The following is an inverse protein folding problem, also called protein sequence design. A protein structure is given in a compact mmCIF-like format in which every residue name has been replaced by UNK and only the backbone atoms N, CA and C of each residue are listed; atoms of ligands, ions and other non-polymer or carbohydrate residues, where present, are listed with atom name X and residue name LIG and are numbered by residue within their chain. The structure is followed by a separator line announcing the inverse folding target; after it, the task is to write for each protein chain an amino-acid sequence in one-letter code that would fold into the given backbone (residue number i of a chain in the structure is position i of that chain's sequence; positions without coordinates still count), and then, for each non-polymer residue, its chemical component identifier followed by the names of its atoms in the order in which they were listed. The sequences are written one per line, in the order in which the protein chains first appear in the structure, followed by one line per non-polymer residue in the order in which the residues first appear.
data_IF_498480806115
#
_entry.id   IF_498480806115
#
_cell.length_a   1.000
_cell.length_b   1.000
_cell.length_c   1.000
_cell.angle_alpha   90.00
_cell.angle_beta   90.00
_cell.angle_gamma   90.00
#
_symmetry.space_group_name_H-M   'P 1'
#
loop_
_entity.id
_entity.type
_entity.pdbx_description
1 polymer ?
#
# COMPACT_ATOMS: atom_id res chain seq x y z
N UNK A 1 9.20 -6.04 -36.06
CA UNK A 1 8.37 -5.00 -35.62
C UNK A 1 7.35 -5.79 -34.98
N UNK A 2 7.46 -5.48 -33.36
CA UNK A 2 6.59 -5.77 -32.49
C UNK A 2 6.63 -4.92 -31.56
N UNK A 3 4.72 -4.71 -31.71
CA UNK A 3 4.08 -3.01 -31.16
C UNK A 3 4.73 -2.63 -29.66
N UNK A 4 4.64 -1.49 -29.70
CA UNK A 4 5.03 -0.45 -28.71
C UNK A 4 3.97 -0.64 -27.20
N UNK A 5 4.07 -1.82 -26.35
CA UNK A 5 3.12 -1.44 -25.06
C UNK A 5 2.93 0.24 -24.85
N UNK A 6 1.65 0.47 -24.89
CA UNK A 6 1.14 1.47 -24.79
C UNK A 6 1.75 2.46 -23.40
N UNK A 7 1.96 3.59 -23.34
CA UNK A 7 1.75 4.66 -22.45
C UNK A 7 0.77 5.03 -21.89
N UNK A 8 0.46 4.32 -20.52
CA UNK A 8 -0.42 3.83 -19.18
C UNK A 8 -0.26 3.27 -18.33
N UNK A 9 0.81 3.33 -18.12
CA UNK A 9 1.00 2.54 -16.86
C UNK A 9 1.24 3.52 -16.08
N UNK A 10 0.07 4.26 -15.33
CA UNK A 10 -0.32 4.44 -14.10
C UNK A 10 1.01 4.23 -12.72
N UNK A 11 2.00 5.10 -12.66
CA UNK A 11 3.22 5.19 -11.96
C UNK A 11 2.53 4.72 -10.71
N UNK A 12 2.36 3.35 -9.94
CA UNK A 12 1.70 3.25 -8.46
C UNK A 12 2.32 2.79 -8.16
N UNK A 13 2.94 3.37 -6.38
CA UNK A 13 3.91 2.95 -5.51
C UNK A 13 2.85 1.35 -5.15
N UNK A 14 3.92 0.51 -5.01
CA UNK A 14 3.56 -0.75 -4.42
C UNK A 14 3.94 -1.01 -3.42
N UNK A 15 3.57 -2.28 -2.49
CA UNK A 15 4.40 -2.71 -1.48
C UNK A 15 3.63 -4.21 -1.07
N UNK A 16 4.33 -5.05 -0.14
CA UNK A 16 3.65 -6.27 -0.20
C UNK A 16 3.51 -6.25 1.74
N UNK A 17 4.38 -5.09 2.18
CA UNK A 17 4.19 -4.95 3.86
C UNK A 17 2.95 -4.51 4.46
N UNK A 18 2.46 -5.35 5.35
CA UNK A 18 1.00 -5.12 5.83
C UNK A 18 1.15 -3.82 6.68
N UNK A 19 2.15 -3.37 7.86
CA UNK A 19 2.54 -2.55 8.39
C UNK A 19 2.60 -1.17 7.90
N UNK A 20 3.42 -0.91 6.84
CA UNK A 20 3.81 -0.14 5.67
C UNK A 20 2.64 0.43 5.35
N UNK A 21 1.46 -0.36 4.53
CA UNK A 21 0.65 0.01 4.01
C UNK A 21 -0.69 0.34 5.13
N UNK A 22 -0.63 -0.20 6.29
CA UNK A 22 -1.65 0.81 7.26
C UNK A 22 -1.56 2.29 7.34
N UNK A 23 0.35 1.70 7.69
CA UNK A 23 0.75 3.41 8.26
C UNK A 23 0.56 4.29 6.92
N UNK A 24 0.89 3.86 5.73
CA UNK A 24 0.75 4.82 4.56
C UNK A 24 -0.94 5.45 4.66
N UNK A 25 -1.84 4.39 4.78
CA UNK A 25 -3.32 5.02 4.71
C UNK A 25 -3.44 6.00 5.83
N UNK A 26 -2.76 5.14 7.26
CA UNK A 26 -2.99 6.36 8.27
C UNK A 26 -2.70 7.88 7.98
N UNK A 27 -1.61 8.23 7.20
CA UNK A 27 -1.03 9.64 7.01
C UNK A 27 -1.35 9.79 5.34
N UNK A 28 -2.83 9.27 4.95
CA UNK A 28 -3.81 9.87 4.06
C UNK A 28 -3.42 9.22 2.62
N UNK A 29 -2.42 8.55 2.48
CA UNK A 29 -2.03 7.34 0.83
C UNK A 29 -3.65 6.77 0.83
N UNK A 30 -3.59 6.53 -0.39
CA UNK A 30 -5.15 5.73 -1.41
C UNK A 30 -4.58 4.93 -1.60
N UNK A 31 -5.07 3.98 -1.14
CA UNK A 31 -4.91 2.19 -1.63
C UNK A 31 -6.12 2.20 -2.39
N UNK A 32 -5.49 1.82 -3.86
CA UNK A 32 -6.51 1.97 -4.63
C UNK A 32 -7.14 0.01 -5.09
N UNK A 33 -6.09 -1.04 -4.68
CA UNK A 33 -6.20 -2.05 -5.33
C UNK A 33 -5.51 -3.53 -3.86
N UNK A 34 -6.05 -4.45 -4.16
CA UNK A 34 -4.76 -5.32 -3.49
C UNK A 34 -4.76 -6.70 -5.01
N UNK A 35 -3.59 -6.69 -4.74
CA UNK A 35 -3.07 -7.81 -5.39
C UNK A 35 -2.99 -9.24 -4.76
N UNK A 36 -4.37 -10.42 -5.00
CA UNK A 36 -3.78 -11.72 -4.52
C UNK A 36 -3.93 -12.70 -5.52
N UNK A 37 -3.04 -12.59 -6.43
CA UNK A 37 -2.58 -13.93 -7.80
C UNK A 37 -1.68 -14.66 -6.81
N UNK A 38 -1.17 -13.78 -6.08
CA UNK A 38 0.41 -14.84 -5.14
C UNK A 38 -0.55 -15.69 -3.81
N UNK A 39 -1.04 -16.68 -3.90
CA UNK A 39 -1.86 -17.29 -2.63
C UNK A 39 -0.78 -16.87 -0.93
N UNK A 40 0.39 -16.72 -1.28
CA UNK A 40 1.48 -16.40 -0.18
C UNK A 40 1.62 -14.53 0.90
N UNK A 41 0.99 -13.98 -0.53
CA UNK A 41 1.29 -12.81 -0.73
C UNK A 41 0.15 -11.54 -1.41
N UNK A 42 -0.25 -10.21 -0.47
CA UNK A 42 -1.03 -10.00 -0.96
C UNK A 42 -0.16 -8.04 -1.63
N UNK A 43 -0.21 -7.78 -2.41
CA UNK A 43 0.16 -6.72 -3.35
C UNK A 43 -0.83 -5.64 -2.92
N UNK A 44 -0.19 -5.14 -2.29
CA UNK A 44 -0.77 -3.60 -1.93
C UNK A 44 -0.44 -2.25 -3.26
N UNK A 45 -1.35 -1.56 -3.45
CA UNK A 45 -0.98 -0.86 -4.94
C UNK A 45 -2.14 0.29 -4.10
N UNK A 46 -1.03 1.49 -4.12
CA UNK A 46 -1.11 2.98 -3.83
C UNK A 46 -1.32 3.69 -5.18
N UNK A 47 -2.22 5.12 -5.18
CA UNK A 47 -2.18 6.21 -5.93
C UNK A 47 -0.78 6.93 -5.81
N UNK A 48 0.44 7.02 -6.61
CA UNK A 48 1.49 7.34 -5.92
C UNK A 48 1.24 8.93 -5.83
N UNK A 49 1.60 9.36 -5.19
CA UNK A 49 1.60 10.85 -4.64
C UNK A 49 3.01 11.38 -4.11
N UNK A 50 3.29 12.94 -4.17
CA UNK A 50 4.74 12.79 -3.79
C UNK A 50 4.44 12.53 -2.08
N UNK A 51 5.63 12.38 -1.71
CA UNK A 51 6.13 12.15 -0.46
C UNK A 51 5.73 10.52 0.14
N UNK A 52 5.16 9.91 -0.56
CA UNK A 52 4.85 8.17 -0.33
C UNK A 52 6.00 7.40 -0.04
N UNK A 53 7.28 7.13 -0.80
CA UNK A 53 8.82 6.94 -0.72
C UNK A 53 9.08 7.41 0.84
N UNK A 54 9.28 8.42 0.95
CA UNK A 54 9.76 8.93 2.42
C UNK A 54 9.06 8.74 3.46
N UNK A 55 8.06 8.88 3.47
CA UNK A 55 7.00 7.68 4.52
C UNK A 55 7.23 6.25 4.44
N UNK A 56 7.10 6.13 3.74
CA UNK A 56 7.46 4.15 3.77
C UNK A 56 8.86 4.18 4.62
N UNK A 57 10.14 4.95 3.55
CA UNK A 57 11.21 5.31 4.62
C UNK A 57 10.92 5.60 5.65
N UNK A 58 10.64 6.48 6.48
CA UNK A 58 10.42 7.10 7.43
C UNK A 58 9.67 5.90 8.56
N UNK A 59 8.65 4.72 7.91
CA UNK A 59 8.51 3.59 9.03
C UNK A 59 9.15 2.85 8.84
N UNK A 60 9.76 2.67 7.60
CA UNK A 60 11.51 0.94 8.41
C UNK A 60 12.27 1.97 9.38
N UNK A 61 12.59 3.22 9.15
CA UNK A 61 13.44 3.96 10.17
C UNK A 61 13.09 4.39 11.29
N UNK A 62 11.68 3.44 11.77
CA UNK A 62 11.07 3.91 12.57
C UNK A 62 10.99 5.74 13.54
N UNK A 63 11.21 6.40 12.72
CA UNK A 63 11.07 7.85 12.52
C UNK A 63 9.52 8.91 11.96
N UNK A 64 8.77 7.61 11.35
CA UNK A 64 6.73 8.22 11.09
C UNK A 64 6.49 7.76 12.54
N UNK A 65 5.77 8.76 12.89
CA UNK A 65 4.94 8.98 13.82
C UNK A 65 3.44 9.04 13.60
N UNK A 66 2.63 8.58 14.07
CA UNK A 66 0.98 7.91 13.52
C UNK A 66 0.25 8.18 15.12
N UNK A 67 -1.18 8.52 15.08
CA UNK A 67 -1.65 7.74 16.16
C UNK A 67 -1.49 6.13 15.90
N UNK A 68 -1.18 5.31 17.16
CA UNK A 68 -1.54 3.98 17.20
C UNK A 68 -3.25 3.86 17.03
N UNK A 69 -3.99 4.58 17.49
CA UNK A 69 -5.56 3.88 17.10
C UNK A 69 -5.74 3.38 15.61
N UNK A 70 -5.47 5.05 15.08
CA UNK A 70 -5.64 4.90 13.70
C UNK A 70 -4.54 3.83 13.02
N UNK A 71 -3.56 3.89 13.34
CA UNK A 71 -2.78 2.36 12.55
C UNK A 71 -3.09 1.18 13.30
N UNK A 72 -3.66 0.87 14.22
CA UNK A 72 -4.13 -0.53 14.55
C UNK A 72 -5.82 -0.36 13.63
N UNK A 73 -6.44 0.36 13.71
CA UNK A 73 -7.63 0.62 13.25
C UNK A 73 -7.78 0.09 11.99
N UNK A 74 -6.25 0.84 10.59
CA UNK A 74 -6.11 0.51 9.54
C UNK A 74 -5.69 -1.05 9.18
N UNK A 75 -5.20 -1.61 10.38
CA UNK A 75 -4.24 -2.83 10.13
C UNK A 75 -5.49 -3.85 9.91
N UNK A 76 -6.45 -3.41 10.92
CA UNK A 76 -7.33 -3.96 11.35
C UNK A 76 -8.54 -4.58 9.71
N UNK A 77 -8.62 -3.11 9.32
CA UNK A 77 -8.85 -3.25 7.88
C UNK A 77 -8.61 -3.75 6.87
N UNK A 78 -7.09 -3.86 6.60
CA UNK A 78 -6.63 -3.97 5.40
C UNK A 78 -6.85 -5.98 5.72
N UNK A 79 -6.41 -6.57 7.05
CA UNK A 79 -6.68 -7.74 7.16
C UNK A 79 -7.93 -8.29 6.93
N UNK A 80 -8.86 -7.54 7.12
CA UNK A 80 -10.16 -7.74 6.85
C UNK A 80 -10.24 -8.00 4.78
N UNK A 81 -9.74 -6.82 4.12
CA UNK A 81 -10.17 -6.92 2.93
C UNK A 81 -9.28 -7.91 2.39
N UNK A 82 -8.06 -8.77 2.92
CA UNK A 82 -7.02 -9.50 2.51
C UNK A 82 -7.91 -10.95 3.01
N UNK A 83 -8.65 -11.27 3.75
CA UNK A 83 -9.60 -12.50 4.33
C UNK A 83 -10.91 -12.52 3.64
N UNK A 84 -11.69 -11.47 3.46
CA UNK A 84 -12.63 -11.39 3.01
C UNK A 84 -12.60 -11.91 1.72
N UNK A 85 -13.11 -13.12 1.38
CA UNK A 85 -13.81 -13.37 0.39
C UNK A 85 -15.43 -12.59 -0.15
N UNK A 86 -15.29 -12.55 -1.21
CA UNK A 86 -16.52 -11.30 -1.69
C UNK A 86 -17.58 -11.30 -0.51
#
# INVERSE_FOLDING_TARGET
MTKPLGDNQTDNFSTFDLGCSAALISVGFELLSLDKQNPRKVLFIFTRKVGIEEVANDYFLGKLKVSARTLFDNTKMLKNRIYSSF
#
